data_IF_592304794058
#
_entry.id   IF_592304794058
#
_cell.length_a   1.000
_cell.length_b   1.000
_cell.length_c   1.000
_cell.angle_alpha   90.00
_cell.angle_beta   90.00
_cell.angle_gamma   90.00
#
_symmetry.space_group_name_H-M   'P 1'
#
loop_
_entity.id
_entity.type
_entity.pdbx_description
1 polymer ?
#
# COMPACT_ATOMS: atom_id res chain seq x y z
N UNK A 1 -24.28 -2.09 -0.67
CA UNK A 1 -23.30 -1.88 0.34
C UNK A 1 -22.71 -1.10 0.79
N UNK A 2 -22.51 -1.37 2.20
CA UNK A 2 -22.95 0.51 2.92
C UNK A 2 -21.40 0.81 3.69
N UNK A 3 -21.62 1.82 3.44
CA UNK A 3 -20.41 2.64 3.69
C UNK A 3 -19.18 1.94 5.11
N UNK A 4 -20.07 1.53 5.96
CA UNK A 4 -19.32 1.00 7.25
C UNK A 4 -18.37 0.21 6.62
N UNK A 5 -17.90 -0.45 5.91
CA UNK A 5 -17.06 -2.13 6.15
C UNK A 5 -15.52 -1.07 5.33
N UNK A 6 -15.79 0.32 4.98
CA UNK A 6 -14.49 1.00 4.79
C UNK A 6 -13.71 1.43 5.82
N UNK A 7 -14.97 1.86 7.19
CA UNK A 7 -14.02 2.63 8.31
C UNK A 7 -13.47 1.97 9.36
N UNK A 8 -13.46 0.18 9.20
CA UNK A 8 -13.41 -0.39 10.54
C UNK A 8 -12.66 -1.98 10.06
N UNK A 9 -11.67 -1.34 8.90
CA UNK A 9 -10.28 -2.49 9.15
C UNK A 9 -9.22 -2.30 9.83
N UNK A 10 -8.96 -2.71 11.24
CA UNK A 10 -7.95 -2.85 11.70
C UNK A 10 -6.39 -3.18 11.15
N UNK A 11 -6.64 -3.42 10.53
CA UNK A 11 -5.75 -4.46 9.84
C UNK A 11 -5.34 -3.96 8.12
N UNK A 12 -4.00 -2.80 8.57
CA UNK A 12 -3.63 -2.26 7.20
C UNK A 12 -3.59 -2.43 5.86
N UNK A 13 -3.30 -4.08 6.05
CA UNK A 13 -3.51 -4.49 4.88
C UNK A 13 -4.33 -5.59 4.27
N UNK A 14 -5.28 -5.34 4.53
CA UNK A 14 -6.67 -5.73 4.49
C UNK A 14 -7.11 -4.34 3.90
N UNK A 15 -7.07 -2.77 4.41
CA UNK A 15 -7.04 -1.66 3.78
C UNK A 15 -6.68 -1.28 2.71
N UNK A 16 -5.06 -2.07 2.31
CA UNK A 16 -4.64 -1.47 1.48
C UNK A 16 -4.96 -2.28 0.08
N UNK A 17 -5.43 -3.54 0.31
CA UNK A 17 -5.99 -4.49 -0.38
C UNK A 17 -7.75 -4.03 -1.03
N UNK A 18 -8.07 -3.73 0.25
CA UNK A 18 -9.57 -3.24 -0.43
C UNK A 18 -9.57 -2.22 -1.18
N UNK A 19 -8.60 -0.61 -0.98
CA UNK A 19 -8.66 0.27 -1.58
C UNK A 19 -7.57 -0.10 -3.15
N UNK A 20 -6.88 -1.16 -3.53
CA UNK A 20 -6.55 -1.66 -4.70
C UNK A 20 -7.82 -2.02 -5.20
N UNK A 21 -8.55 -3.04 -4.71
CA UNK A 21 -9.63 -3.65 -5.72
C UNK A 21 -10.48 -2.62 -5.68
N UNK A 22 -10.97 -1.55 -5.17
CA UNK A 22 -11.96 -0.12 -5.66
C UNK A 22 -11.48 0.42 -6.43
N UNK A 23 -10.03 0.91 -6.30
CA UNK A 23 -9.48 1.68 -7.60
C UNK A 23 -9.20 0.49 -9.28
N UNK A 24 -8.88 -0.53 -9.06
CA UNK A 24 -8.84 -1.90 -10.13
C UNK A 24 -10.47 -1.99 -10.82
N UNK A 25 -11.51 -1.47 -10.10
CA UNK A 25 -12.89 -1.66 -10.29
C UNK A 25 -13.51 -0.55 -11.13
N UNK A 26 -12.93 0.92 -11.15
CA UNK A 26 -12.81 1.97 -11.69
C UNK A 26 -13.83 3.07 -10.73
N UNK A 27 -14.13 2.44 -9.47
CA UNK A 27 -15.02 3.08 -8.79
C UNK A 27 -14.55 3.97 -7.52
N UNK A 28 -13.35 4.13 -7.85
CA UNK A 28 -12.39 5.08 -7.04
C UNK A 28 -12.78 6.09 -6.48
N UNK A 29 -13.49 6.79 -7.45
CA UNK A 29 -13.42 8.19 -7.88
C UNK A 29 -15.17 8.23 -7.14
N UNK A 30 -15.70 7.59 -6.59
CA UNK A 30 -16.55 8.05 -5.68
C UNK A 30 -16.59 7.62 -4.49
N UNK A 31 -15.19 7.42 -4.22
CA UNK A 31 -14.66 7.62 -2.76
C UNK A 31 -13.64 7.94 -2.03
N UNK A 32 -13.56 9.11 -2.72
CA UNK A 32 -11.64 9.46 -2.90
C UNK A 32 -11.74 9.77 -1.45
N UNK A 33 -12.86 10.94 -0.84
CA UNK A 33 -12.53 11.00 0.57
C UNK A 33 -12.53 9.75 1.42
N UNK A 34 -13.32 8.97 0.90
CA UNK A 34 -12.79 7.49 2.30
C UNK A 34 -11.36 6.92 2.12
N UNK A 35 -10.87 6.83 0.56
CA UNK A 35 -9.55 6.30 0.29
C UNK A 35 -8.75 7.10 0.83
N UNK A 36 -9.06 8.96 0.64
CA UNK A 36 -7.47 9.81 1.24
C UNK A 36 -7.82 9.51 3.24
N UNK A 37 -8.57 9.31 3.98
CA UNK A 37 -8.92 8.93 4.72
C UNK A 37 -8.10 7.67 5.51
N UNK A 38 -8.37 6.76 4.64
CA UNK A 38 -7.54 5.01 5.01
C UNK A 38 -6.18 5.58 4.76
N UNK A 39 -5.26 5.98 3.70
CA UNK A 39 -4.30 6.06 2.77
C UNK A 39 -3.84 7.19 4.12
N UNK A 40 -4.59 8.09 4.89
CA UNK A 40 -3.27 8.89 5.81
C UNK A 40 -2.99 8.03 6.97
N UNK A 41 -4.09 7.18 7.48
CA UNK A 41 -4.31 5.92 8.74
C UNK A 41 -2.58 5.20 8.28
N UNK A 42 -2.27 4.46 6.72
CA UNK A 42 -1.70 3.62 6.59
C UNK A 42 -0.24 4.50 6.10
N UNK A 43 -0.52 5.56 5.79
CA UNK A 43 1.02 6.47 5.23
C UNK A 43 2.41 6.43 6.22
N UNK A 44 1.71 5.90 7.77
CA UNK A 44 2.44 5.89 8.94
C UNK A 44 3.50 4.66 9.42
N UNK A 45 2.59 3.31 8.44
CA UNK A 45 2.33 2.40 9.13
C UNK A 45 3.97 1.56 8.50
N UNK A 46 4.46 0.65 9.30
CA UNK A 46 5.89 0.07 8.48
C UNK A 46 5.37 -1.49 8.30
N UNK A 47 4.89 -2.13 7.06
CA UNK A 47 5.04 -3.14 6.23
C UNK A 47 5.91 -4.11 6.68
N UNK A 48 7.12 -3.37 7.69
CA UNK A 48 7.68 -4.24 8.33
C UNK A 48 8.95 -4.82 7.05
N UNK A 49 9.70 -6.11 6.91
CA UNK A 49 10.00 -6.88 5.64
C UNK A 49 9.30 -7.66 4.99
N UNK A 50 8.20 -7.35 4.38
CA UNK A 50 7.13 -7.83 3.33
C UNK A 50 7.26 -6.81 2.24
N UNK A 51 7.82 -7.14 1.01
CA UNK A 51 7.99 -6.56 0.05
C UNK A 51 6.81 -5.99 -0.97
N UNK A 52 5.55 -6.74 -0.93
CA UNK A 52 4.37 -6.44 -1.65
C UNK A 52 3.59 -5.37 -0.72
N UNK A 53 3.42 -5.48 0.90
CA UNK A 53 2.81 -5.04 1.52
C UNK A 53 3.60 -3.46 1.25
N UNK A 54 5.02 -2.88 1.33
CA UNK A 54 5.61 -1.72 0.71
C UNK A 54 5.57 -1.37 -0.45
N UNK A 55 5.40 -2.19 -1.36
CA UNK A 55 5.41 -2.08 -2.60
C UNK A 55 3.81 -1.21 -3.04
N UNK A 56 2.87 -1.87 -2.36
CA UNK A 56 0.97 -1.66 -2.49
C UNK A 56 1.05 -0.44 -1.72
N UNK A 57 1.83 -0.48 -0.44
CA UNK A 57 1.59 0.70 0.41
C UNK A 57 1.65 2.18 -0.53
N UNK A 58 3.50 1.59 -0.93
CA UNK A 58 4.04 2.80 -1.87
C UNK A 58 3.22 3.18 -3.13
N UNK A 59 2.59 2.29 -3.90
CA UNK A 59 1.83 2.59 -5.46
C UNK A 59 0.48 3.54 -5.20
N UNK A 60 -0.19 2.94 -3.71
CA UNK A 60 -1.74 3.41 -3.81
C UNK A 60 -1.34 4.97 -3.08
N UNK A 61 -0.27 4.96 -2.30
CA UNK A 61 -0.26 6.73 -2.06
C UNK A 61 0.16 7.44 -2.80
N UNK A 62 1.58 7.08 -4.18
CA UNK A 62 2.00 7.70 -4.81
C UNK A 62 0.71 7.95 -6.07
N UNK A 63 -0.29 7.11 -6.29
CA UNK A 63 -1.02 7.05 -7.15
C UNK A 63 -2.24 8.39 -7.08
N UNK A 64 -2.33 8.19 -5.25
CA UNK A 64 -3.46 9.19 -4.88
C UNK A 64 -2.84 10.83 -4.63
N UNK A 65 -1.82 11.45 -4.90
CA UNK A 65 -1.11 12.18 -5.08
C UNK A 65 -0.38 12.50 -4.01
N UNK A 66 0.20 11.32 -2.82
CA UNK A 66 0.99 11.49 -1.73
C UNK A 66 2.27 11.58 -2.11
N UNK A 67 2.89 12.37 -1.46
CA UNK A 67 4.54 12.13 -1.10
C UNK A 67 4.91 11.23 -1.18
N UNK A 68 6.26 10.33 -1.71
CA UNK A 68 6.60 8.85 -1.61
C UNK A 68 8.34 9.07 -2.03
N UNK A 69 8.97 8.43 -0.89
CA UNK A 69 10.36 8.33 -1.32
C UNK A 69 10.62 6.86 -2.04
N UNK A 70 11.24 6.63 -2.93
CA UNK A 70 11.71 5.53 -3.12
C UNK A 70 12.80 4.58 -1.87
N UNK A 71 13.20 5.17 -1.30
CA UNK A 71 14.09 4.88 -0.06
C UNK A 71 13.48 3.94 1.12
N UNK A 72 11.89 3.79 1.02
CA UNK A 72 11.29 2.52 1.48
C UNK A 72 11.68 1.06 1.18
N UNK A 73 12.80 1.22 -0.20
CA UNK A 73 12.93 -0.15 -0.44
C UNK A 73 14.25 -0.72 -0.50
N UNK A 74 15.41 0.58 0.41
CA UNK A 74 16.81 0.21 0.36
C UNK A 74 16.30 -0.76 1.62
N UNK A 75 15.49 -1.20 2.41
CA UNK A 75 15.46 -2.22 3.17
C UNK A 75 15.19 -3.55 2.35
N UNK A 76 15.21 -3.98 1.33
CA UNK A 76 14.97 -4.97 0.38
C UNK A 76 16.26 -5.12 -0.20
N UNK A 77 17.28 -4.45 -0.08
CA UNK A 77 18.22 -4.12 -0.90
C UNK A 77 19.71 -4.69 -0.63
N UNK A 78 20.35 -5.83 -0.91
CA UNK A 78 21.73 -5.72 -0.27
C UNK A 78 22.66 -5.00 -0.01
N UNK A 79 24.04 -5.18 -0.03
CA UNK A 79 25.25 -4.02 0.56
C UNK A 79 25.85 -3.53 -0.88
N UNK A 80 25.17 -4.48 -2.28
CA UNK A 80 25.85 -4.31 -3.63
C UNK A 80 25.12 -3.02 -4.31
N UNK A 81 23.71 -2.94 -3.51
CA UNK A 81 22.28 -2.04 -3.85
C UNK A 81 21.33 -2.82 -4.93
N UNK A 82 21.57 -4.27 -5.06
CA UNK A 82 20.68 -5.07 -5.29
C UNK A 82 19.28 -5.55 -4.52
N UNK A 83 18.45 -6.17 -5.51
CA UNK A 83 17.39 -6.49 -4.08
C UNK A 83 17.99 -7.77 -4.07
N UNK A 84 17.47 -8.27 -2.62
CA UNK A 84 18.00 -9.45 -1.79
C UNK A 84 17.43 -10.25 -2.65
N UNK A 85 18.51 -11.59 -3.30
CA UNK A 85 18.06 -12.97 -3.68
C UNK A 85 16.62 -13.61 -3.20
N UNK A 86 16.76 -13.31 -1.48
CA UNK A 86 15.38 -14.01 -1.13
C UNK A 86 14.63 -13.96 -1.55
N UNK A 87 14.32 -12.57 -1.92
CA UNK A 87 13.23 -11.97 -2.29
C UNK A 87 12.34 -12.49 -3.83
N UNK A 88 13.19 -13.10 -4.67
CA UNK A 88 12.68 -13.89 -5.58
C UNK A 88 11.50 -14.45 -5.38
N UNK A 89 11.54 -15.42 -4.40
CA UNK A 89 10.24 -16.76 -3.99
C UNK A 89 9.12 -15.50 -3.55
N UNK A 90 9.20 -14.30 -3.38
CA UNK A 90 8.15 -13.50 -3.31
C UNK A 90 7.01 -13.20 -4.80
N UNK A 91 6.37 -13.97 -5.09
CA UNK A 91 5.88 -13.43 -6.52
C UNK A 91 4.90 -13.31 -6.19
N UNK A 92 4.24 -12.49 -6.10
CA UNK A 92 2.63 -12.36 -6.09
C UNK A 92 1.93 -12.28 -7.26
#
# INVERSE_FOLDING_TARGET
MSQEALLKSSDPMVTLKMIDSIQGLGIGHHLEDEINVQLRRICDWDPSNDLFATSLQFRLLRHNGWSTSSDIFKKFLDKSGNFKESLTKDIW
#
